data_IF_922414603683
#
_entry.id   IF_922414603683
#
_cell.length_a   1.000
_cell.length_b   1.000
_cell.length_c   1.000
_cell.angle_alpha   90.00
_cell.angle_beta   90.00
_cell.angle_gamma   90.00
#
_symmetry.space_group_name_H-M   'P 1'
#
loop_
_entity.id
_entity.type
_entity.pdbx_description
1 polymer ?
#
# COMPACT_ATOMS: atom_id res chain seq x y z
N UNK A 1 -0.51 25.62 -5.71
CA UNK A 1 0.59 26.77 -5.59
C UNK A 1 0.74 26.35 -7.21
N UNK A 2 1.22 27.96 -8.48
CA UNK A 2 1.91 27.73 -9.59
C UNK A 2 2.73 28.61 -9.27
N UNK A 3 4.16 28.59 -9.80
CA UNK A 3 5.13 29.56 -9.96
C UNK A 3 4.73 29.91 -11.61
N UNK A 4 4.91 31.15 -11.22
CA UNK A 4 4.86 32.18 -13.17
C UNK A 4 6.33 31.97 -13.44
N UNK A 5 6.12 31.64 -14.59
CA UNK A 5 7.57 31.18 -15.87
C UNK A 5 6.91 32.47 -16.71
N UNK A 6 8.35 32.68 -17.74
CA UNK A 6 8.11 33.77 -19.01
C UNK A 6 6.39 32.86 -20.20
N UNK A 7 6.14 32.07 -20.08
CA UNK A 7 5.53 31.28 -20.56
C UNK A 7 4.49 30.59 -20.07
N UNK A 8 3.70 30.61 -18.91
CA UNK A 8 3.24 30.26 -18.72
C UNK A 8 3.00 29.02 -17.40
N UNK A 9 1.48 28.97 -16.85
CA UNK A 9 1.94 28.31 -15.62
C UNK A 9 2.27 26.89 -15.27
N UNK A 10 3.39 27.02 -15.22
CA UNK A 10 3.83 25.42 -15.31
C UNK A 10 3.45 24.60 -13.94
N UNK A 11 2.83 23.32 -14.28
CA UNK A 11 2.58 22.48 -12.52
C UNK A 11 4.18 21.96 -12.56
N UNK A 12 4.58 22.47 -11.06
CA UNK A 12 5.96 21.80 -10.74
C UNK A 12 5.82 20.58 -10.00
N UNK A 13 6.50 19.82 -10.95
CA UNK A 13 6.14 18.65 -11.06
C UNK A 13 6.95 17.88 -9.74
N UNK A 14 8.03 18.61 -9.17
CA UNK A 14 8.46 18.76 -8.56
C UNK A 14 7.88 18.77 -6.63
N UNK A 15 7.28 19.88 -6.27
CA UNK A 15 6.13 19.80 -5.75
C UNK A 15 4.96 18.78 -5.28
N UNK A 16 4.46 18.38 -6.81
CA UNK A 16 3.54 17.44 -6.23
C UNK A 16 4.55 16.11 -5.82
N UNK A 17 5.71 15.58 -6.20
CA UNK A 17 6.22 14.73 -5.73
C UNK A 17 6.85 14.84 -4.70
N UNK A 18 6.78 16.12 -4.34
CA UNK A 18 7.36 16.21 -2.56
C UNK A 18 6.05 16.22 -1.64
N UNK A 19 5.12 16.90 -2.07
CA UNK A 19 3.73 16.51 -1.06
C UNK A 19 3.05 15.37 -1.18
N UNK A 20 3.46 14.56 -2.20
CA UNK A 20 3.08 13.16 -1.92
C UNK A 20 3.44 12.41 -1.30
N UNK A 21 5.51 12.21 -1.31
CA UNK A 21 6.09 11.95 -0.53
C UNK A 21 5.79 12.24 1.21
N UNK A 22 5.66 13.48 1.01
CA UNK A 22 5.18 14.31 2.28
C UNK A 22 3.64 13.55 3.16
N UNK A 23 2.88 13.46 2.32
CA UNK A 23 1.84 13.07 2.49
C UNK A 23 1.86 11.21 2.77
N UNK A 24 2.22 10.77 1.87
CA UNK A 24 2.70 8.90 2.25
C UNK A 24 3.73 8.81 3.71
N UNK A 25 4.50 9.83 4.33
CA UNK A 25 5.45 9.45 5.29
C UNK A 25 4.71 9.80 6.25
N UNK A 26 3.68 11.04 6.56
CA UNK A 26 2.87 11.29 7.51
C UNK A 26 2.12 10.31 7.68
N UNK A 27 1.28 9.68 6.23
CA UNK A 27 0.10 8.66 7.18
C UNK A 27 1.51 7.34 7.62
N UNK A 28 2.44 6.61 6.84
CA UNK A 28 3.08 5.78 7.20
C UNK A 28 3.03 6.14 9.02
N UNK A 29 3.54 7.06 8.82
CA UNK A 29 4.27 7.11 10.53
C UNK A 29 2.70 7.38 11.13
N UNK A 30 1.89 7.82 11.28
CA UNK A 30 0.78 7.46 11.96
C UNK A 30 0.23 6.34 12.09
N UNK A 31 -0.04 5.26 11.16
CA UNK A 31 0.03 3.81 11.34
C UNK A 31 0.83 3.24 11.71
N UNK A 32 2.03 3.69 12.03
CA UNK A 32 2.99 2.80 12.76
C UNK A 32 3.28 3.52 14.74
N UNK A 33 2.66 5.08 14.96
CA UNK A 33 2.68 4.88 15.60
C UNK A 33 1.74 4.10 16.45
N UNK A 34 0.53 4.06 15.91
CA UNK A 34 -0.68 3.25 16.29
C UNK A 34 -0.43 1.89 16.08
N UNK A 35 0.97 1.32 15.69
CA UNK A 35 1.03 -0.35 16.04
C UNK A 35 0.27 -1.13 15.07
N UNK A 36 -0.66 -0.86 13.96
CA UNK A 36 -1.58 -1.26 13.30
C UNK A 36 -0.36 -1.70 11.90
N UNK A 37 0.80 -1.70 12.36
CA UNK A 37 1.26 -2.15 10.65
C UNK A 37 2.50 -2.86 11.53
N UNK A 38 2.17 -3.30 12.57
CA UNK A 38 3.54 -4.11 13.12
C UNK A 38 3.49 -5.80 12.10
N UNK A 39 4.96 -5.38 11.87
CA UNK A 39 5.50 -6.41 10.57
C UNK A 39 4.74 -5.92 9.22
N UNK A 40 3.90 -5.97 8.96
CA UNK A 40 2.93 -5.09 7.68
C UNK A 40 3.61 -3.67 7.34
N UNK A 41 4.71 -2.91 8.03
CA UNK A 41 4.90 -1.36 7.89
C UNK A 41 5.67 -1.69 6.23
N UNK A 42 6.68 -2.26 5.84
CA UNK A 42 7.60 -2.49 4.86
C UNK A 42 6.55 -2.96 3.64
N UNK A 43 5.55 -3.80 3.73
CA UNK A 43 4.97 -4.36 3.04
C UNK A 43 3.95 -3.11 1.91
N UNK A 44 3.19 -2.47 3.29
CA UNK A 44 2.46 -1.02 3.42
C UNK A 44 3.42 -0.01 2.08
N UNK A 45 4.61 0.29 2.82
CA UNK A 45 5.99 1.29 2.05
C UNK A 45 5.88 1.02 0.55
N UNK A 46 6.44 -0.32 0.27
CA UNK A 46 6.47 -0.76 -0.84
C UNK A 46 5.35 -0.23 -1.73
N UNK A 47 3.83 -1.34 -1.52
CA UNK A 47 3.02 -1.12 -1.94
C UNK A 47 2.27 0.54 -2.32
N UNK A 48 2.50 1.45 -1.08
CA UNK A 48 2.23 2.53 -1.25
C UNK A 48 3.12 3.23 -2.03
N UNK A 49 4.23 3.93 -1.81
CA UNK A 49 5.64 4.14 -3.10
C UNK A 49 5.34 3.77 -4.08
N UNK A 50 5.53 2.65 -4.05
CA UNK A 50 5.24 2.02 -5.65
C UNK A 50 4.44 3.03 -6.04
N UNK A 51 2.78 2.71 -6.10
CA UNK A 51 2.18 3.24 -6.65
C UNK A 51 2.14 4.52 -6.82
N UNK A 52 1.93 5.65 -5.97
CA UNK A 52 2.86 6.62 -5.94
C UNK A 52 3.81 7.36 -7.36
N UNK A 53 4.36 6.31 -7.20
CA UNK A 53 5.83 6.65 -8.41
C UNK A 53 5.64 5.79 -9.58
N UNK A 54 4.84 4.86 -9.55
CA UNK A 54 4.11 4.73 -11.01
C UNK A 54 3.30 5.67 -11.96
N UNK A 55 2.27 5.87 -10.76
CA UNK A 55 1.58 7.10 -11.46
C UNK A 55 1.98 8.36 -11.41
N UNK A 56 3.05 8.84 -10.79
CA UNK A 56 3.61 10.00 -11.17
C UNK A 56 4.87 10.03 -11.92
N UNK A 57 5.39 9.26 -12.63
CA UNK A 57 5.73 8.55 -13.79
C UNK A 57 4.92 8.71 -14.82
N UNK A 58 4.03 8.42 -14.92
CA UNK A 58 3.03 9.18 -16.22
C UNK A 58 3.06 10.26 -16.53
N UNK A 59 2.86 11.05 -14.93
CA UNK A 59 2.57 12.34 -15.20
C UNK A 59 3.80 13.36 -15.13
N UNK A 60 5.14 12.57 -15.23
CA UNK A 60 6.00 13.15 -15.97
C UNK A 60 5.62 13.73 -17.26
N UNK A 61 6.77 14.77 -17.63
CA UNK A 61 7.11 15.17 -18.81
C UNK A 61 7.79 14.42 -19.73
N UNK A 62 7.43 13.69 -20.76
CA UNK A 62 7.98 12.86 -21.82
C UNK A 62 8.20 13.60 -23.44
N UNK A 63 7.80 14.62 -23.20
CA UNK A 63 8.08 16.18 -24.45
C UNK A 63 9.31 16.46 -24.21
N UNK A 64 10.12 16.18 -23.10
CA UNK A 64 11.52 17.29 -22.76
C UNK A 64 12.68 16.13 -23.29
N UNK A 65 13.79 16.83 -24.03
CA UNK A 65 14.91 16.45 -24.85
C UNK A 65 15.34 15.41 -23.91
N UNK A 66 15.11 15.14 -22.68
CA UNK A 66 15.64 14.33 -21.27
C UNK A 66 14.58 13.22 -20.83
N UNK A 67 14.01 13.03 -21.56
CA UNK A 67 12.97 12.11 -21.67
C UNK A 67 13.39 10.63 -21.45
N UNK A 68 12.69 9.96 -20.28
CA UNK A 68 13.61 8.54 -19.67
C UNK A 68 13.54 7.66 -20.91
N UNK A 69 14.35 6.60 -21.42
CA UNK A 69 14.23 6.05 -22.54
C UNK A 69 13.08 4.89 -22.08
N UNK A 70 12.34 4.42 -22.98
CA UNK A 70 10.48 3.41 -22.79
C UNK A 70 10.89 2.06 -23.18
N UNK A 71 11.28 1.09 -22.68
CA UNK A 71 11.92 -0.37 -22.59
C UNK A 71 10.21 -1.24 -22.56
N UNK A 72 9.69 -1.71 -24.16
CA UNK A 72 7.94 -2.44 -23.78
C UNK A 72 7.48 -1.48 -23.65
N UNK A 73 7.14 0.33 -24.02
CA UNK A 73 6.12 1.18 -23.54
C UNK A 73 6.68 1.61 -21.75
N UNK A 74 7.45 1.34 -21.12
CA UNK A 74 7.31 1.74 -19.38
C UNK A 74 8.78 2.69 -19.76
N UNK A 75 9.17 3.07 -18.63
CA UNK A 75 10.25 3.31 -18.03
C UNK A 75 11.22 2.57 -17.30
N UNK A 76 12.58 2.64 -16.93
CA UNK A 76 12.69 1.79 -15.95
C UNK A 76 12.42 1.98 -14.81
N UNK A 77 12.04 3.15 -14.42
CA UNK A 77 11.66 4.12 -13.31
C UNK A 77 10.39 3.03 -12.60
N UNK A 78 8.89 3.16 -13.88
CA UNK A 78 8.12 2.29 -14.03
C UNK A 78 8.27 0.58 -13.68
N UNK A 79 8.87 0.17 -14.49
CA UNK A 79 9.65 -1.02 -14.12
C UNK A 79 9.63 -1.38 -12.23
N UNK A 80 10.66 -0.67 -11.46
CA UNK A 80 11.02 -1.25 -10.49
C UNK A 80 9.50 -0.60 -9.23
N UNK A 81 8.73 0.32 -10.03
CA UNK A 81 7.73 0.92 -9.81
C UNK A 81 6.56 -0.42 -9.87
N UNK A 82 6.56 -0.67 -10.06
CA UNK A 82 5.85 -2.24 -10.68
C UNK A 82 6.21 -3.08 -9.88
N UNK A 83 7.04 -3.71 -9.45
CA UNK A 83 8.44 -4.25 -8.60
C UNK A 83 8.14 -4.51 -7.20
N UNK A 84 7.92 -3.17 -6.58
CA UNK A 84 7.62 -2.54 -5.38
C UNK A 84 5.88 -2.73 -5.10
N UNK A 85 5.28 -2.53 -5.97
CA UNK A 85 4.06 -2.74 -6.26
C UNK A 85 3.08 -4.28 -5.80
N UNK A 86 4.27 -5.32 -6.63
CA UNK A 86 3.88 -6.43 -6.36
C UNK A 86 4.51 -6.96 -5.71
N UNK A 87 5.27 -6.58 -4.78
CA UNK A 87 7.13 -7.55 -3.65
C UNK A 87 5.18 -7.02 -2.27
N UNK A 88 4.68 -5.43 -2.22
CA UNK A 88 3.99 -5.10 -1.01
C UNK A 88 2.96 -5.80 -0.77
N UNK A 89 2.16 -5.77 -2.32
CA UNK A 89 1.16 -6.88 -2.79
C UNK A 89 1.00 -8.26 -2.20
N UNK A 90 2.32 -9.27 -2.15
CA UNK A 90 2.15 -10.90 -2.17
C UNK A 90 2.64 -10.85 -0.66
N UNK A 91 3.16 -9.32 -0.26
CA UNK A 91 3.36 -9.85 1.41
C UNK A 91 2.05 -9.52 2.56
N UNK A 92 1.48 -8.56 1.96
CA UNK A 92 -0.06 -8.17 2.23
C UNK A 92 -0.52 -9.74 2.37
N UNK A 93 -1.04 -10.41 1.31
CA UNK A 93 -1.56 -10.91 0.54
C UNK A 93 -1.20 -12.67 1.67
N UNK A 94 -0.01 -13.15 1.32
CA UNK A 94 0.96 -14.07 2.69
C UNK A 94 0.21 -13.67 3.75
N UNK A 95 0.54 -12.38 4.27
CA UNK A 95 -0.25 -12.58 5.69
C UNK A 95 -1.47 -12.53 6.26
N UNK A 96 -2.27 -12.26 5.06
CA UNK A 96 -3.23 -12.74 5.37
C UNK A 96 -4.13 -14.07 5.51
N UNK A 97 -3.17 -14.75 4.32
CA UNK A 97 -3.64 -16.38 4.60
C UNK A 97 -3.05 -16.91 5.92
N UNK A 98 -1.82 -16.25 6.26
CA UNK A 98 -1.10 -16.77 7.52
C UNK A 98 -2.05 -16.66 8.71
N UNK A 99 -2.87 -15.56 8.77
CA UNK A 99 -4.05 -15.41 9.55
C UNK A 99 -4.71 -16.05 9.64
N UNK A 100 -5.88 -16.42 8.35
CA UNK A 100 -7.02 -17.14 8.19
C UNK A 100 -6.44 -18.74 8.59
N UNK A 101 -5.80 -18.92 8.58
CA UNK A 101 -5.15 -20.05 9.11
C UNK A 101 -5.22 -20.43 10.46
N UNK A 102 -4.64 -19.35 10.96
CA UNK A 102 -4.33 -19.49 12.72
C UNK A 102 -5.81 -18.97 13.03
N UNK A 103 -6.93 -18.72 12.36
CA UNK A 103 -8.07 -18.23 12.96
C UNK A 103 -8.73 -19.36 13.34
N UNK A 104 -9.38 -19.55 14.72
CA UNK A 104 -9.61 -20.93 15.40
C UNK A 104 -10.92 -21.23 14.80
N UNK A 105 -11.27 -22.26 14.57
CA UNK A 105 -12.37 -23.35 13.50
C UNK A 105 -13.24 -22.58 15.10
N UNK A 106 -14.44 -21.64 14.89
CA UNK A 106 -15.27 -21.54 15.53
C UNK A 106 -15.61 -23.10 16.42
N UNK A 107 -16.02 -22.52 17.94
CA UNK A 107 -15.92 -24.22 18.64
C UNK A 107 -17.57 -24.61 18.23
N UNK A 108 -17.76 -25.55 17.69
CA UNK A 108 -19.20 -25.70 17.28
C UNK A 108 -19.71 -26.16 18.35
N UNK A 109 -20.64 -24.87 19.16
CA UNK A 109 -21.80 -25.13 20.01
C UNK A 109 -23.07 -26.09 19.31
N UNK A 110 -22.68 -27.43 19.84
CA UNK A 110 -23.55 -28.22 19.22
C UNK A 110 -23.50 -29.49 20.07
N UNK A 111 -23.02 -29.96 20.99
CA UNK A 111 -24.00 -31.05 21.59
C UNK A 111 -23.77 -30.43 23.22
N UNK A 112 -25.24 -30.52 23.73
CA UNK A 112 -26.28 -31.49 24.91
C UNK A 112 -25.67 -32.16 25.73
N UNK A 113 -25.02 -32.02 26.58
CA UNK A 113 -25.63 -32.62 28.20
C UNK A 113 -26.33 -31.86 29.26
N UNK A 114 -27.58 -32.39 28.39
CA UNK A 114 -28.93 -32.02 29.50
C UNK A 114 -28.53 -33.25 30.45
N UNK A 115 -28.11 -32.68 31.75
CA UNK A 115 -28.31 -33.26 33.06
C UNK A 115 -29.59 -33.85 33.54
N UNK A 116 -30.48 -34.47 33.49
CA UNK A 116 -31.64 -34.87 34.11
C UNK A 116 -31.89 -34.27 35.66
N UNK A 117 -33.10 -33.46 35.85
CA UNK A 117 -33.11 -33.26 37.00
C UNK A 117 -33.79 -34.51 37.59
N UNK A 118 -33.06 -35.29 38.93
CA UNK A 118 -33.79 -36.10 39.71
C UNK A 118 -34.39 -36.08 40.34
N UNK A 119 -35.56 -35.72 40.80
CA UNK A 119 -36.31 -35.34 41.73
C UNK A 119 -36.69 -36.37 42.67
N UNK A 120 -36.77 -35.69 43.74
CA UNK A 120 -37.63 -36.73 45.21
C UNK A 120 -37.07 -37.96 45.75
N UNK A 121 -36.85 -37.85 47.11
CA UNK A 121 -37.46 -38.23 48.31
C UNK A 121 -37.41 -37.48 49.54
#
# INVERSE_FOLDING_TARGET
LAVQFPGGARHDLGLYDALLLFALTVLLYWLSRRQLLVGALLAVLALGYGAMRFLLDFLRASDVAYADARYFGLTPAQYVALLLVVYGAGQLLRRRALRRDSAPAAPAAGHQLSLPACSSS
#
